data_IF_725560968144
#
_entry.id   IF_725560968144
#
_cell.length_a   1.000
_cell.length_b   1.000
_cell.length_c   1.000
_cell.angle_alpha   90.00
_cell.angle_beta   90.00
_cell.angle_gamma   90.00
#
_symmetry.space_group_name_H-M   'P 1'
#
loop_
_entity.id
_entity.type
_entity.pdbx_description
1 polymer ?
#
# COMPACT_ATOMS: atom_id res chain seq x y z
N UNK A 1 6.72 -11.86 14.26
CA UNK A 1 6.58 -10.87 13.06
C UNK A 1 7.51 -10.42 12.74
N UNK A 2 9.01 -9.76 12.77
CA UNK A 2 10.31 -9.03 12.04
C UNK A 2 11.09 -10.33 11.76
N UNK A 3 11.04 -11.28 12.18
CA UNK A 3 11.55 -12.99 12.06
C UNK A 3 10.96 -13.34 10.48
N UNK A 4 9.43 -13.16 10.70
CA UNK A 4 8.31 -14.30 9.94
C UNK A 4 8.72 -13.54 8.16
N UNK A 5 8.84 -12.01 8.65
CA UNK A 5 8.67 -11.03 7.31
C UNK A 5 10.46 -11.40 6.77
N UNK A 6 11.30 -10.92 7.26
CA UNK A 6 12.39 -11.61 6.87
C UNK A 6 12.15 -13.12 6.38
N UNK A 7 12.43 -13.83 7.17
CA UNK A 7 12.29 -15.24 6.56
C UNK A 7 11.19 -15.28 5.16
N UNK A 8 10.66 -14.55 5.14
CA UNK A 8 9.38 -14.44 3.85
C UNK A 8 10.02 -13.66 2.95
N UNK A 9 10.77 -12.37 2.63
CA UNK A 9 11.51 -11.74 2.18
C UNK A 9 12.61 -12.43 1.64
N UNK A 10 13.58 -13.23 2.61
CA UNK A 10 14.18 -14.42 1.99
C UNK A 10 14.11 -15.15 0.76
N UNK A 11 12.91 -15.77 1.65
CA UNK A 11 12.06 -16.72 0.59
C UNK A 11 11.44 -16.40 -0.90
N UNK A 12 11.58 -15.13 -0.95
CA UNK A 12 10.99 -14.42 -2.10
C UNK A 12 11.19 -13.45 -2.75
N UNK A 13 12.62 -13.06 -3.10
CA UNK A 13 13.49 -12.22 -3.29
C UNK A 13 12.78 -11.17 -4.48
N UNK A 14 11.55 -11.47 -5.31
CA UNK A 14 11.25 -10.62 -6.29
C UNK A 14 9.97 -9.95 -5.53
N UNK A 15 9.35 -10.19 -4.05
CA UNK A 15 8.21 -9.30 -3.44
C UNK A 15 8.95 -8.25 -2.65
N UNK A 16 8.85 -6.96 -3.33
CA UNK A 16 9.04 -5.98 -2.12
C UNK A 16 8.53 -5.51 -0.82
N UNK A 17 9.11 -6.34 0.49
CA UNK A 17 8.70 -6.08 1.54
C UNK A 17 9.58 -5.52 2.21
N UNK A 18 8.59 -3.64 2.37
CA UNK A 18 9.56 -2.68 3.07
C UNK A 18 8.57 -2.97 4.92
N UNK A 19 9.65 -2.73 5.55
CA UNK A 19 8.96 -2.98 7.15
C UNK A 19 9.88 -1.64 7.56
N UNK A 20 8.68 -0.72 8.44
CA UNK A 20 8.98 0.00 9.55
C UNK A 20 8.61 -0.18 10.46
N UNK A 21 9.24 0.20 11.99
CA UNK A 21 8.91 0.03 13.23
C UNK A 21 9.35 1.63 13.61
N UNK A 22 8.24 2.17 14.72
CA UNK A 22 8.34 3.34 15.08
C UNK A 22 7.47 3.67 16.69
N UNK A 23 8.35 3.62 17.77
CA UNK A 23 7.61 3.45 18.98
C UNK A 23 6.73 2.30 19.10
N UNK A 24 5.65 2.45 19.45
CA UNK A 24 4.35 1.09 19.25
C UNK A 24 4.09 0.65 18.68
N UNK A 25 4.26 1.72 17.32
CA UNK A 25 3.33 1.40 15.73
C UNK A 25 4.19 0.60 14.44
N UNK A 26 3.96 -0.09 13.63
CA UNK A 26 4.40 -0.20 12.54
C UNK A 26 4.12 0.10 11.36
N UNK A 27 4.50 -0.40 10.35
CA UNK A 27 4.23 0.17 8.69
C UNK A 27 4.92 -1.03 7.86
N UNK A 28 4.09 -1.88 7.12
CA UNK A 28 4.59 -3.01 6.32
C UNK A 28 4.45 -2.83 4.98
N UNK A 29 5.09 -2.16 3.79
CA UNK A 29 4.56 -2.30 2.20
C UNK A 29 4.65 -3.82 1.40
N UNK A 30 4.11 -4.16 0.77
CA UNK A 30 4.24 -5.60 0.20
C UNK A 30 3.85 -5.07 -1.20
N UNK A 31 4.96 -5.48 -2.12
CA UNK A 31 4.37 -5.11 -3.38
C UNK A 31 5.21 -6.22 -4.30
N UNK A 32 3.86 -7.42 -4.74
CA UNK A 32 4.31 -8.17 -6.14
C UNK A 32 4.68 -8.00 -7.16
N UNK A 33 5.36 -9.20 -7.85
CA UNK A 33 6.07 -9.13 -9.19
C UNK A 33 4.44 -8.36 -10.27
N UNK A 34 3.29 -9.24 -9.80
CA UNK A 34 2.21 -9.12 -10.09
C UNK A 34 1.86 -7.70 -10.17
N UNK A 35 1.77 -6.68 -8.88
CA UNK A 35 1.26 -5.29 -8.74
C UNK A 35 2.15 -4.77 -9.56
N UNK A 36 3.38 -4.86 -9.68
CA UNK A 36 4.38 -3.91 -10.80
C UNK A 36 4.15 -3.95 -11.88
N UNK A 37 3.82 -5.23 -12.50
CA UNK A 37 3.12 -5.54 -13.88
C UNK A 37 2.16 -4.65 -14.23
N UNK A 38 1.15 -4.77 -12.95
CA UNK A 38 -0.38 -3.68 -12.92
C UNK A 38 -0.14 -2.27 -13.06
N UNK A 39 0.69 -2.02 -12.41
CA UNK A 39 0.86 -0.29 -12.58
C UNK A 39 1.65 -0.25 -13.92
N UNK A 40 2.63 -1.22 -14.31
CA UNK A 40 2.83 -0.79 -16.14
C UNK A 40 1.96 -1.19 -17.20
N UNK A 41 1.22 -2.18 -16.46
CA UNK A 41 0.65 -2.48 -18.29
C UNK A 41 -0.96 -1.77 -18.37
N UNK A 42 -1.14 -1.63 -16.76
CA UNK A 42 -3.09 -1.09 -16.95
C UNK A 42 -3.00 0.47 -17.10
N UNK A 43 -3.71 1.28 -17.69
CA UNK A 43 -3.49 2.90 -17.45
C UNK A 43 -4.05 3.13 -16.58
N UNK A 44 -5.45 2.20 -16.20
CA UNK A 44 -5.77 2.50 -14.68
C UNK A 44 -5.54 2.72 -13.28
N UNK A 45 -4.42 1.95 -13.10
CA UNK A 45 -3.44 2.19 -12.09
C UNK A 45 -2.88 3.83 -11.90
N UNK A 46 -3.00 4.56 -13.56
CA UNK A 46 -2.84 5.85 -13.08
C UNK A 46 -3.31 6.87 -13.28
N UNK A 47 -5.04 6.32 -13.58
CA UNK A 47 -5.76 7.25 -13.30
C UNK A 47 -6.66 7.41 -12.02
N UNK A 48 -7.78 6.47 -11.69
CA UNK A 48 -8.70 6.42 -10.71
C UNK A 48 -7.98 4.76 -9.74
N UNK A 49 -7.30 5.07 -8.28
CA UNK A 49 -6.82 4.45 -7.02
C UNK A 49 -7.69 3.94 -6.27
N UNK A 50 -8.20 2.96 -6.14
CA UNK A 50 -8.97 2.65 -4.63
C UNK A 50 -8.64 2.55 -3.82
N UNK A 51 -8.51 3.06 -2.68
CA UNK A 51 -7.87 2.58 -1.34
C UNK A 51 -8.87 2.55 -0.07
N UNK A 52 -8.69 1.34 0.40
CA UNK A 52 -9.65 0.88 1.17
C UNK A 52 -9.22 0.47 2.21
N UNK A 53 -9.06 0.87 3.92
CA UNK A 53 -8.54 0.02 5.04
C UNK A 53 -9.91 -1.16 5.79
N UNK A 54 -9.02 -2.09 5.77
CA UNK A 54 -9.88 -3.19 6.89
C UNK A 54 -9.15 -3.57 8.02
N UNK A 55 -9.73 -3.42 8.99
CA UNK A 55 -8.91 -3.69 10.28
C UNK A 55 -9.16 -4.91 10.70
N UNK A 56 -8.27 -5.21 11.04
CA UNK A 56 -8.54 -6.93 11.83
C UNK A 56 -8.23 -6.94 13.39
N UNK A 57 -9.03 -8.00 14.26
CA UNK A 57 -9.04 -8.12 15.31
C UNK A 57 -8.03 -8.82 15.43
N UNK A 58 -6.99 -8.81 15.22
CA UNK A 58 -5.55 -9.78 15.65
C UNK A 58 -4.66 -9.17 16.73
N UNK A 59 -3.80 -10.45 17.40
CA UNK A 59 -2.73 -9.50 18.59
C UNK A 59 -2.39 -8.24 18.69
N UNK A 60 -2.00 -7.72 16.97
CA UNK A 60 -1.43 -6.91 16.93
C UNK A 60 -1.98 -5.28 16.28
N UNK A 61 -3.43 -5.22 16.31
CA UNK A 61 -4.40 -4.46 15.94
C UNK A 61 -4.41 -4.43 14.39
N UNK A 62 -3.77 -5.00 13.70
CA UNK A 62 -3.19 -4.77 12.39
C UNK A 62 -4.37 -4.36 11.11
N UNK A 63 -4.65 -2.87 11.09
CA UNK A 63 -5.23 -2.83 9.70
C UNK A 63 -4.45 -2.98 8.01
N UNK A 64 -5.28 -3.57 7.08
CA UNK A 64 -4.95 -4.18 6.16
C UNK A 64 -5.12 -2.81 4.64
N UNK A 65 -4.78 -2.54 4.15
CA UNK A 65 -5.32 -0.85 3.15
C UNK A 65 -4.47 -1.57 2.12
N UNK A 66 -5.68 -2.30 1.25
CA UNK A 66 -5.30 -2.31 -0.32
C UNK A 66 -5.35 -1.07 -1.64
N UNK A 67 -4.01 -0.91 -2.04
CA UNK A 67 -4.33 -0.03 -3.71
C UNK A 67 -4.32 -1.00 -4.56
N UNK A 68 -5.77 -0.24 -5.15
CA UNK A 68 -6.42 -1.03 -6.45
C UNK A 68 -6.71 -0.29 -7.42
N UNK A 69 -7.28 -0.65 -8.54
CA UNK A 69 -7.51 -0.29 -9.99
C UNK A 69 -8.33 -1.09 -10.30
N UNK A 70 -9.42 -0.61 -11.57
CA UNK A 70 -10.00 -1.74 -12.21
C UNK A 70 -9.25 -1.85 -13.09
N UNK A 71 -9.55 -2.93 -13.36
CA UNK A 71 -9.16 -4.22 -14.78
C UNK A 71 -9.97 -4.79 -15.33
N UNK A 72 -10.01 -5.52 -16.85
CA UNK A 72 -11.05 -6.26 -17.39
C UNK A 72 -11.38 -7.50 -16.58
N UNK A 73 -11.08 -7.88 -15.42
CA UNK A 73 -11.54 -8.96 -14.52
C UNK A 73 -12.43 -8.43 -13.48
N UNK A 74 -12.06 -7.16 -12.95
CA UNK A 74 -12.58 -6.62 -11.46
C UNK A 74 -11.39 -5.76 -10.99
N UNK A 75 -11.85 -5.84 -9.75
CA UNK A 75 -10.27 -4.92 -9.02
C UNK A 75 -8.79 -5.69 -8.96
N UNK A 76 -7.49 -4.71 -9.42
CA UNK A 76 -6.47 -4.81 -9.24
C UNK A 76 -5.47 -4.52 -8.47
N UNK A 77 -4.96 -5.39 -7.37
CA UNK A 77 -4.28 -4.93 -6.21
C UNK A 77 -2.99 -4.40 -6.95
N UNK A 78 -2.76 -3.25 -6.42
CA UNK A 78 -1.41 -2.38 -6.97
C UNK A 78 -0.17 -2.03 -5.87
N UNK A 79 -0.40 -2.65 -4.14
CA UNK A 79 -0.12 -2.28 -2.98
C UNK A 79 -0.76 -3.45 -2.16
N UNK A 80 0.08 -4.11 -0.83
CA UNK A 80 -0.87 -4.01 0.13
C UNK A 80 -0.03 -3.44 1.12
N UNK A 81 -0.76 -2.03 2.27
CA UNK A 81 -0.07 -1.69 3.17
C UNK A 81 -0.47 -2.34 4.38
N UNK A 82 0.03 -2.64 5.58
CA UNK A 82 -0.28 -2.98 6.96
C UNK A 82 -0.16 -2.21 7.94
N UNK A 83 -0.45 -1.80 8.55
CA UNK A 83 -0.34 -0.75 9.39
C UNK A 83 -0.94 -1.15 11.48
N UNK A 84 0.44 -0.89 12.09
CA UNK A 84 -1.04 -1.52 13.75
C UNK A 84 -1.76 -0.26 14.11
N UNK A 85 -2.22 0.70 13.41
CA UNK A 85 -3.41 1.86 13.29
C UNK A 85 -3.53 2.35 12.40
N UNK A 86 -5.09 2.96 12.22
CA UNK A 86 -5.36 3.64 11.00
C UNK A 86 -5.27 5.60 11.19
N UNK A 87 -4.41 5.55 12.32
CA UNK A 87 -4.31 7.08 12.56
C UNK A 87 -3.54 7.94 11.33
N UNK A 88 -3.60 9.44 11.21
CA UNK A 88 -3.05 9.84 10.11
C UNK A 88 -1.66 9.80 9.88
N UNK A 89 -1.03 10.05 11.13
CA UNK A 89 0.47 9.94 11.24
C UNK A 89 1.39 8.55 10.65
N UNK A 90 0.59 7.56 10.82
CA UNK A 90 0.95 6.05 10.40
C UNK A 90 0.59 5.90 9.24
N UNK A 91 -0.60 6.13 8.43
CA UNK A 91 -1.12 6.15 7.33
C UNK A 91 -0.12 7.38 6.67
N UNK A 92 0.14 8.34 6.81
CA UNK A 92 1.32 9.21 6.08
C UNK A 92 2.57 7.98 5.59
N UNK A 93 2.88 7.70 6.79
CA UNK A 93 4.27 6.98 6.48
C UNK A 93 4.02 5.75 5.85
N UNK A 94 2.74 4.83 5.95
CA UNK A 94 2.92 4.05 4.84
C UNK A 94 2.97 4.23 3.70
N UNK A 95 1.81 5.44 3.45
CA UNK A 95 1.85 5.77 1.86
C UNK A 95 2.97 6.53 1.18
N UNK A 96 3.73 7.21 2.52
CA UNK A 96 4.99 7.47 1.65
C UNK A 96 5.96 5.87 0.95
N UNK A 97 5.95 4.80 2.23
CA UNK A 97 6.67 3.96 2.12
C UNK A 97 6.36 3.07 0.21
N UNK A 98 5.00 3.22 0.03
CA UNK A 98 4.43 3.04 -1.12
C UNK A 98 4.89 3.73 -2.09
N UNK A 99 4.69 5.03 -1.94
CA UNK A 99 5.35 5.71 -3.03
C UNK A 99 6.60 5.43 -3.50
N UNK A 100 7.68 5.57 -2.26
CA UNK A 100 8.99 5.19 -2.53
C UNK A 100 8.93 3.96 -3.49
N UNK A 101 8.84 2.85 -2.75
CA UNK A 101 9.08 1.31 -2.68
C UNK A 101 8.02 1.26 -4.25
N UNK A 102 7.28 1.84 -5.06
CA UNK A 102 6.75 1.97 -6.43
C UNK A 102 8.02 2.84 -7.73
N UNK A 103 8.58 3.85 -6.72
CA UNK A 103 9.20 4.87 -7.62
C UNK A 103 8.65 5.62 -8.19
N UNK A 104 9.28 6.20 -9.49
CA UNK A 104 8.62 7.33 -10.52
C UNK A 104 7.81 6.08 -11.67
N UNK A 105 8.28 4.91 -11.53
CA UNK A 105 7.39 4.11 -12.59
C UNK A 105 6.07 3.14 -12.37
N UNK A 106 5.90 4.02 -10.82
CA UNK A 106 4.48 3.61 -10.28
C UNK A 106 3.22 4.33 -11.04
N UNK A 107 1.99 3.91 -10.58
CA UNK A 107 0.69 4.56 -11.29
C UNK A 107 1.25 4.85 -12.77
N UNK A 108 1.68 3.66 -13.64
CA UNK A 108 1.13 4.16 -15.18
C UNK A 108 2.67 4.92 -15.28
N UNK A 109 3.53 5.15 -14.93
CA UNK A 109 5.27 6.09 -14.65
C UNK A 109 4.38 7.22 -14.61
N UNK A 110 3.50 7.91 -13.93
CA UNK A 110 3.23 8.62 -13.19
C UNK A 110 3.66 9.21 -11.45
N UNK A 111 4.29 8.46 -11.09
CA UNK A 111 5.00 8.78 -9.83
C UNK A 111 3.27 8.77 -8.60
N UNK A 112 2.33 9.10 -9.15
CA UNK A 112 0.23 9.36 -8.59
C UNK A 112 0.24 8.45 -9.20
N UNK A 113 -1.56 8.65 -8.96
CA UNK A 113 -2.66 8.28 -10.41
C UNK A 113 -3.68 9.87 -9.40
N UNK A 114 -3.87 10.09 -11.19
CA UNK A 114 -5.23 11.18 -11.22
C UNK A 114 -5.95 11.56 -9.62
N UNK A 115 -6.45 10.08 -9.36
CA UNK A 115 -7.23 10.95 -8.02
C UNK A 115 -7.26 9.10 -7.26
N UNK A 116 -7.48 9.15 -5.79
CA UNK A 116 -7.95 8.30 -5.09
C UNK A 116 -9.32 8.45 -4.68
N UNK A 117 -9.84 6.92 -4.86
CA UNK A 117 -11.46 6.79 -4.30
C UNK A 117 -11.26 6.24 -3.36
N UNK A 118 -11.70 6.50 -2.15
CA UNK A 118 -11.49 6.34 -0.34
C UNK A 118 -12.74 6.05 0.33
N UNK A 119 -13.17 5.46 1.40
CA UNK A 119 -14.05 5.78 2.42
C UNK A 119 -14.28 7.14 2.82
N UNK A 120 -14.77 7.50 3.56
CA UNK A 120 -15.03 8.53 4.24
C UNK A 120 -14.78 8.71 5.64
N UNK A 121 -13.06 8.26 5.27
CA UNK A 121 -12.29 8.35 6.69
C UNK A 121 -11.04 9.68 6.34
N UNK A 122 -11.49 10.23 7.83
CA UNK A 122 -10.70 11.84 7.43
C UNK A 122 -9.16 11.64 7.87
N UNK A 123 -8.32 10.46 8.77
CA UNK A 123 -7.02 10.63 9.18
C UNK A 123 -6.01 9.44 7.25
N UNK A 124 -7.37 8.83 6.62
CA UNK A 124 -6.86 8.30 5.37
C UNK A 124 -6.81 9.53 4.19
N UNK A 125 -7.85 10.34 4.36
CA UNK A 125 -8.25 11.33 3.36
C UNK A 125 -6.94 12.47 3.51
N UNK A 126 -6.60 12.95 4.76
CA UNK A 126 -5.23 13.51 4.88
C UNK A 126 -4.15 13.02 4.61
N UNK A 127 -4.00 11.82 5.49
CA UNK A 127 -2.57 11.40 4.78
C UNK A 127 -2.42 10.81 3.01
N UNK A 128 -3.66 10.74 2.12
CA UNK A 128 -3.33 10.79 1.45
C UNK A 128 -3.16 12.06 0.22
N UNK A 129 -3.56 13.18 1.07
CA UNK A 129 -3.36 14.18 0.66
C UNK A 129 -2.11 14.79 0.88
N UNK A 130 -1.59 14.39 1.79
CA UNK A 130 0.00 15.11 2.07
C UNK A 130 1.05 14.19 1.30
N UNK A 131 1.34 12.92 0.91
CA UNK A 131 2.22 12.48 0.08
C UNK A 131 2.36 11.66 -1.26
#
# INVERSE_FOLDING_TARGET
>A
MFEAIQKYAQANPEVVINYQHYQNSFCVVLITPFMFRAHKALKEAGEVVFVDATSCVDQLNTAITPFMCAGPGGAVPLAILLTSSQDEATLTKGFAMVKEALGESGFYGRGEPQCFITDNCEPERKALAST
#
